data_IF_619348143176
#
_entry.id   IF_619348143176
#
_cell.length_a   1.000
_cell.length_b   1.000
_cell.length_c   1.000
_cell.angle_alpha   90.00
_cell.angle_beta   90.00
_cell.angle_gamma   90.00
#
_symmetry.space_group_name_H-M   'P 1'
#
loop_
_entity.id
_entity.type
_entity.pdbx_description
1 polymer ?
#
# COMPACT_ATOMS: atom_id res chain seq x y z
N UNK A 1 36.28 -11.20 16.36
CA UNK A 1 35.95 -9.70 16.60
C UNK A 1 35.30 -9.13 15.00
N UNK A 2 34.17 -8.08 15.46
CA UNK A 2 33.57 -7.11 14.70
C UNK A 2 33.90 -5.96 14.50
N UNK A 3 34.00 -5.46 13.34
CA UNK A 3 35.14 -4.06 12.95
C UNK A 3 33.60 -3.06 11.96
N UNK A 4 33.46 -1.98 12.61
CA UNK A 4 32.99 -1.19 11.56
C UNK A 4 33.17 -0.45 10.76
N UNK A 5 33.42 -0.40 9.37
CA UNK A 5 33.75 0.29 8.38
C UNK A 5 33.95 1.28 8.29
N UNK A 6 34.04 2.94 8.68
CA UNK A 6 33.67 3.89 8.17
C UNK A 6 34.47 4.25 7.07
N UNK A 7 33.21 4.61 5.86
CA UNK A 7 33.24 5.13 4.83
C UNK A 7 33.48 3.97 3.79
N UNK A 8 33.60 3.16 4.03
CA UNK A 8 34.33 2.54 2.97
C UNK A 8 32.94 2.16 1.62
N UNK A 9 33.42 1.81 0.70
CA UNK A 9 32.91 2.28 -0.59
C UNK A 9 31.34 0.96 -0.67
N UNK A 10 32.27 0.01 -0.82
CA UNK A 10 31.74 -1.26 -0.47
C UNK A 10 31.02 -1.97 0.65
N UNK A 11 31.72 -1.78 1.76
CA UNK A 11 31.21 -2.68 3.21
C UNK A 11 30.90 -1.38 4.01
N UNK A 12 29.79 -1.92 5.13
CA UNK A 12 29.67 -1.15 6.00
C UNK A 12 30.73 -2.08 7.47
N UNK A 13 31.33 -3.17 7.50
CA UNK A 13 31.79 -3.73 8.72
C UNK A 13 32.40 -5.18 8.01
N UNK A 14 33.45 -5.79 9.30
CA UNK A 14 34.18 -6.96 8.50
C UNK A 14 34.23 -7.56 9.84
N UNK A 15 33.82 -9.10 10.01
CA UNK A 15 33.65 -10.03 10.55
C UNK A 15 34.83 -11.03 10.91
N UNK A 16 36.18 -10.49 11.67
CA UNK A 16 36.86 -11.57 11.40
C UNK A 16 36.49 -13.05 12.72
N UNK A 17 36.73 -13.92 12.36
CA UNK A 17 36.77 -15.53 13.10
C UNK A 17 38.07 -16.24 13.25
N UNK A 18 38.15 -16.54 14.64
CA UNK A 18 39.62 -17.46 14.61
C UNK A 18 39.10 -18.81 15.07
N UNK A 19 39.46 -19.61 14.23
CA UNK A 19 39.52 -21.03 14.40
C UNK A 19 40.48 -21.84 14.93
N UNK A 20 40.40 -22.64 15.76
CA UNK A 20 41.41 -23.95 16.22
C UNK A 20 40.88 -24.93 16.73
N UNK A 21 41.27 -26.37 15.38
CA UNK A 21 41.17 -27.26 15.44
C UNK A 21 40.84 -28.04 16.49
N UNK A 22 40.58 -29.09 17.38
CA UNK A 22 40.90 -29.79 18.44
C UNK A 22 40.48 -31.38 17.79
N UNK A 23 41.85 -32.13 17.79
CA UNK A 23 41.02 -33.32 17.46
C UNK A 23 40.56 -34.48 18.55
N UNK A 24 40.19 -35.52 18.78
CA UNK A 24 39.86 -36.39 19.92
C UNK A 24 40.53 -36.64 20.83
N UNK A 25 41.54 -36.64 20.37
CA UNK A 25 42.82 -36.79 21.67
C UNK A 25 43.22 -35.57 21.91
N UNK A 26 42.50 -34.54 22.01
CA UNK A 26 42.63 -33.52 22.67
C UNK A 26 43.82 -32.60 22.22
N UNK A 27 44.50 -32.76 21.19
CA UNK A 27 45.77 -32.28 20.99
C UNK A 27 45.02 -30.67 19.81
N UNK A 28 45.41 -29.57 20.01
CA UNK A 28 44.97 -28.37 19.39
C UNK A 28 46.13 -28.25 17.94
N UNK A 29 45.41 -27.36 16.93
CA UNK A 29 46.23 -26.73 15.57
C UNK A 29 47.08 -25.85 16.07
N UNK A 30 48.69 -25.94 15.70
CA UNK A 30 49.61 -24.87 16.01
C UNK A 30 49.02 -23.76 15.39
N UNK A 31 48.69 -23.56 14.41
CA UNK A 31 48.40 -22.73 13.94
C UNK A 31 46.29 -22.26 13.84
N UNK A 32 46.35 -20.99 14.05
CA UNK A 32 44.96 -21.00 14.14
C UNK A 32 44.43 -20.18 12.19
N UNK A 33 43.38 -20.69 12.12
CA UNK A 33 43.01 -20.58 10.65
C UNK A 33 41.69 -18.94 11.12
N UNK A 34 42.29 -17.81 10.47
CA UNK A 34 41.40 -16.44 10.60
C UNK A 34 40.67 -16.59 9.23
N UNK A 35 39.19 -16.15 9.46
CA UNK A 35 38.45 -16.30 8.48
C UNK A 35 37.60 -14.77 8.60
N UNK A 36 38.12 -14.12 7.56
CA UNK A 36 37.37 -12.42 7.67
C UNK A 36 35.86 -12.36 6.69
N UNK A 37 35.02 -11.93 6.85
CA UNK A 37 33.78 -12.05 6.47
C UNK A 37 33.02 -10.63 6.18
N UNK A 38 33.02 -9.81 5.07
CA UNK A 38 33.36 -8.19 4.67
C UNK A 38 31.29 -7.98 4.50
N UNK A 39 30.80 -7.28 5.00
CA UNK A 39 29.34 -7.26 5.62
C UNK A 39 28.82 -5.96 4.80
N UNK A 40 28.21 -6.25 3.07
CA UNK A 40 27.85 -5.54 2.24
C UNK A 40 27.60 -4.24 2.61
N UNK A 41 26.81 -2.98 1.75
CA UNK A 41 26.01 -2.00 2.08
C UNK A 41 24.66 -2.60 1.77
N UNK A 42 24.01 -2.03 2.29
CA UNK A 42 22.53 -2.72 1.92
C UNK A 42 21.96 -2.05 0.50
N UNK A 43 21.20 -3.07 -0.15
CA UNK A 43 20.92 -3.00 -1.81
C UNK A 43 19.31 -2.84 -1.81
N UNK A 44 18.94 -3.17 -2.65
CA UNK A 44 17.39 -3.13 -3.49
C UNK A 44 17.15 -4.68 -3.79
N UNK A 45 18.30 -5.69 -3.93
CA UNK A 45 18.14 -7.13 -4.34
C UNK A 45 17.55 -7.77 -3.14
N UNK A 46 16.61 -8.87 -4.08
CA UNK A 46 15.84 -9.50 -2.49
C UNK A 46 14.58 -8.94 -2.35
N UNK A 47 14.87 -7.88 -2.39
CA UNK A 47 13.08 -7.12 -2.23
C UNK A 47 11.81 -7.65 -3.37
N UNK A 48 10.95 -7.94 -2.41
CA UNK A 48 9.95 -8.12 -2.95
C UNK A 48 8.81 -6.91 -3.15
N UNK A 49 8.73 -6.05 -4.16
CA UNK A 49 7.00 -5.37 -3.68
C UNK A 49 6.13 -5.59 -3.78
N UNK A 50 5.39 -4.80 -2.62
CA UNK A 50 3.29 -4.90 -2.59
C UNK A 50 3.00 -4.99 -4.08
N UNK A 51 1.58 -5.04 -4.14
CA UNK A 51 0.71 -5.53 -5.13
C UNK A 51 1.37 -3.64 -5.69
N UNK A 52 0.74 -3.67 -6.87
CA UNK A 52 1.69 -2.86 -7.83
C UNK A 52 0.65 -1.92 -8.23
N UNK A 53 -0.87 -2.34 -8.08
CA UNK A 53 -2.07 -1.74 -8.30
C UNK A 53 -3.03 -2.27 -7.36
N UNK A 54 -3.48 -1.30 -6.15
CA UNK A 54 -4.51 -1.72 -5.13
C UNK A 54 -5.64 -0.72 -5.49
N UNK A 55 -7.36 -1.38 -5.38
CA UNK A 55 -8.23 -0.77 -5.86
C UNK A 55 -8.81 -0.68 -4.44
N UNK A 56 -9.55 0.33 -3.81
CA UNK A 56 -10.38 -0.23 -2.78
C UNK A 56 -11.63 0.54 -2.68
N UNK A 57 -12.78 0.14 -2.37
CA UNK A 57 -13.86 0.78 -2.21
C UNK A 57 -14.18 1.95 -1.47
N UNK A 58 -14.44 3.56 -1.84
CA UNK A 58 -14.36 4.42 -1.23
C UNK A 58 -15.45 4.44 0.19
N UNK A 59 -16.42 3.29 0.24
CA UNK A 59 -17.12 3.28 1.23
C UNK A 59 -16.53 2.15 2.13
N UNK A 60 -15.51 1.84 1.62
CA UNK A 60 -15.01 0.95 2.94
C UNK A 60 -14.00 1.29 4.09
N UNK A 61 -14.21 1.16 5.25
CA UNK A 61 -13.62 1.87 6.42
C UNK A 61 -12.25 1.17 6.65
N UNK A 62 -11.35 1.06 5.49
CA UNK A 62 -10.16 0.98 5.09
C UNK A 62 -9.34 1.27 6.47
N UNK A 63 -8.08 1.05 7.04
CA UNK A 63 -7.59 1.95 7.92
C UNK A 63 -6.56 2.76 7.17
N UNK A 64 -6.40 4.15 7.86
CA UNK A 64 -5.78 5.70 7.30
C UNK A 64 -4.62 5.47 7.89
N UNK A 65 -3.40 5.77 7.46
CA UNK A 65 -1.60 6.35 7.86
C UNK A 65 -1.80 7.52 8.57
N UNK A 66 -0.43 7.37 9.95
CA UNK A 66 -0.31 7.85 10.35
C UNK A 66 0.46 9.14 10.31
N UNK A 67 0.56 9.48 8.82
CA UNK A 67 0.71 10.58 8.10
C UNK A 67 0.17 11.94 8.21
N UNK A 68 -1.27 11.49 8.60
CA UNK A 68 -2.12 13.01 8.61
C UNK A 68 -2.74 13.27 7.76
N UNK A 69 -2.79 12.32 6.59
CA UNK A 69 -3.16 12.82 5.13
C UNK A 69 -4.26 12.15 4.92
N UNK A 70 -5.41 11.14 5.80
CA UNK A 70 -6.16 9.79 5.52
C UNK A 70 -5.88 9.33 4.43
N UNK A 71 -4.79 8.83 3.95
CA UNK A 71 -4.22 7.95 3.11
C UNK A 71 -4.43 6.32 3.47
N UNK A 72 -4.92 5.25 2.52
CA UNK A 72 -4.84 4.44 2.90
C UNK A 72 -3.57 3.56 3.87
N UNK A 73 -3.78 3.06 4.80
CA UNK A 73 -2.40 2.14 5.91
C UNK A 73 -1.68 1.34 4.73
N UNK A 74 -0.79 0.75 4.99
CA UNK A 74 0.22 -0.17 3.99
C UNK A 74 0.03 -1.49 4.45
N UNK A 75 -1.04 -1.81 5.87
CA UNK A 75 -1.76 -2.80 6.48
C UNK A 75 -2.58 -2.97 5.19
N UNK A 76 -3.45 -1.86 4.36
CA UNK A 76 -4.12 -1.89 3.20
C UNK A 76 -3.61 -2.81 2.04
N UNK A 77 -2.65 -1.97 1.71
CA UNK A 77 -2.01 -2.17 0.57
C UNK A 77 -1.01 -2.81 0.22
N UNK A 78 -0.57 -3.56 1.06
CA UNK A 78 0.45 -4.09 1.39
C UNK A 78 2.26 -3.45 1.71
N UNK A 79 3.30 -4.37 2.32
CA UNK A 79 4.07 -3.98 2.38
C UNK A 79 5.53 -4.34 1.26
N UNK A 80 6.76 -3.57 0.83
CA UNK A 80 7.96 -4.06 0.65
C UNK A 80 8.39 -5.89 1.45
N UNK A 81 8.80 -7.04 1.06
CA UNK A 81 9.18 -7.73 1.90
C UNK A 81 10.51 -8.39 1.05
N UNK A 82 11.19 -9.22 2.12
CA UNK A 82 12.53 -10.07 1.62
C UNK A 82 11.81 -11.37 2.44
N UNK A 83 12.18 -12.36 1.58
CA UNK A 83 11.24 -13.72 1.61
C UNK A 83 9.66 -13.22 1.91
N UNK A 84 10.03 -13.93 3.90
CA UNK A 84 8.48 -13.97 4.08
C UNK A 84 8.63 -12.44 5.00
N UNK A 85 9.85 -11.68 5.16
CA UNK A 85 9.84 -10.80 6.33
C UNK A 85 9.29 -9.74 5.69
N UNK A 86 8.37 -8.40 6.16
CA UNK A 86 7.93 -7.53 5.88
C UNK A 86 8.97 -7.01 6.56
N UNK A 87 9.43 -5.79 5.42
CA UNK A 87 10.33 -4.24 5.59
C UNK A 87 10.24 -3.52 6.69
N UNK A 88 8.60 -2.68 6.35
CA UNK A 88 7.90 -2.03 6.97
C UNK A 88 6.84 -2.36 7.64
N UNK A 89 6.65 -1.75 9.61
CA UNK A 89 6.92 -0.27 9.89
C UNK A 89 8.48 -0.56 10.33
N UNK A 90 9.45 -1.29 10.14
CA UNK A 90 10.30 -1.57 10.93
C UNK A 90 11.58 -0.64 10.85
N UNK A 91 11.66 0.75 11.21
CA UNK A 91 12.33 1.68 11.38
C UNK A 91 13.93 1.62 11.24
N UNK A 92 14.31 0.30 11.85
CA UNK A 92 15.82 -0.18 11.92
C UNK A 92 15.93 -1.73 11.22
N UNK A 93 15.98 -1.44 10.17
CA UNK A 93 16.38 -3.25 9.43
C UNK A 93 17.39 -3.06 10.27
N UNK A 94 17.80 -4.37 11.04
CA UNK A 94 18.45 -4.61 11.89
C UNK A 94 20.03 -5.42 11.48
N UNK A 95 20.61 -6.66 11.25
CA UNK A 95 21.30 -7.06 10.41
C UNK A 95 21.38 -7.47 8.89
N UNK A 96 19.93 -7.34 8.64
CA UNK A 96 19.46 -7.74 7.26
C UNK A 96 19.77 -6.60 6.24
N UNK A 97 19.43 -5.26 6.98
CA UNK A 97 20.21 -3.88 6.00
C UNK A 97 20.48 -3.11 7.39
N UNK A 98 21.80 -3.13 8.01
CA UNK A 98 22.43 -2.49 9.15
C UNK A 98 22.48 -1.19 8.30
N UNK A 99 22.75 -0.66 8.91
CA UNK A 99 22.68 1.88 8.90
C UNK A 99 21.70 2.39 7.60
N UNK A 100 20.35 1.50 8.00
CA UNK A 100 19.12 1.72 7.23
C UNK A 100 17.88 1.79 7.35
N UNK A 101 16.91 2.37 6.98
CA UNK A 101 15.47 2.66 6.87
C UNK A 101 14.59 2.35 5.94
N UNK A 102 13.28 1.97 6.10
CA UNK A 102 12.63 1.78 4.48
C UNK A 102 11.29 3.00 4.97
N UNK A 103 11.19 3.30 4.24
CA UNK A 103 9.49 4.74 4.52
C UNK A 103 9.12 4.82 3.03
N UNK A 104 7.77 4.92 3.16
CA UNK A 104 7.51 5.35 1.77
C UNK A 104 6.35 6.86 1.59
N UNK A 105 6.47 7.18 0.43
CA UNK A 105 6.14 8.68 0.26
C UNK A 105 4.70 8.59 -0.73
N UNK A 106 3.80 8.86 -0.70
CA UNK A 106 2.39 9.02 -0.56
C UNK A 106 2.28 10.55 -1.51
N UNK A 107 1.54 10.77 -2.95
CA UNK A 107 1.29 11.40 -3.64
C UNK A 107 -0.02 11.39 -4.37
N UNK A 108 -1.00 12.44 -4.05
CA UNK A 108 -1.90 12.16 -4.91
C UNK A 108 -2.22 12.74 -6.18
N UNK A 109 -2.60 11.86 -7.18
CA UNK A 109 -2.43 12.33 -8.46
C UNK A 109 -4.05 12.69 -9.27
N UNK A 110 -4.78 12.06 -8.29
CA UNK A 110 -6.88 12.27 -8.77
C UNK A 110 -7.31 12.76 -7.49
N UNK A 111 -8.19 13.69 -7.16
CA UNK A 111 -8.68 13.91 -6.77
C UNK A 111 -10.42 14.32 -6.71
N UNK A 112 -11.33 13.50 -7.13
CA UNK A 112 -12.47 13.92 -7.94
C UNK A 112 -13.23 13.29 -6.45
N UNK A 113 -14.50 13.74 -6.90
CA UNK A 113 -15.89 13.34 -5.68
C UNK A 113 -15.97 11.64 -6.20
N UNK A 114 -15.46 10.94 -7.23
CA UNK A 114 -15.85 9.42 -7.58
C UNK A 114 -14.71 8.97 -7.61
N UNK A 115 -13.54 9.28 -7.70
CA UNK A 115 -12.60 8.58 -7.93
C UNK A 115 -11.27 9.37 -7.10
N UNK A 116 -10.37 8.71 -6.59
CA UNK A 116 -8.71 8.86 -5.55
C UNK A 116 -7.99 8.21 -6.28
N UNK A 117 -6.38 9.22 -6.97
CA UNK A 117 -5.54 7.61 -7.05
C UNK A 117 -4.38 8.69 -6.48
N UNK A 118 -3.74 7.49 -5.37
CA UNK A 118 -2.52 7.98 -4.80
C UNK A 118 -1.40 7.10 -5.48
N UNK A 119 -0.36 7.68 -5.55
CA UNK A 119 0.79 7.25 -6.11
C UNK A 119 1.92 6.94 -4.66
N UNK A 120 2.23 6.00 -4.50
CA UNK A 120 3.02 5.42 -3.18
C UNK A 120 4.29 4.77 -3.83
N UNK A 121 5.01 5.75 -3.21
CA UNK A 121 6.76 5.16 -3.38
C UNK A 121 7.36 4.95 -2.00
N UNK A 122 7.92 3.50 -2.11
CA UNK A 122 8.68 3.06 -1.61
C UNK A 122 10.64 2.98 -1.36
N UNK A 123 11.10 3.93 -0.76
CA UNK A 123 12.39 3.85 -0.97
C UNK A 123 13.11 3.53 0.92
N UNK A 124 14.53 3.35 0.18
CA UNK A 124 15.35 2.70 1.75
C UNK A 124 16.41 3.98 1.50
N UNK A 125 16.75 4.34 3.13
CA UNK A 125 17.53 5.37 3.25
C UNK A 125 19.02 4.79 3.93
N UNK A 126 19.50 5.02 3.23
CA UNK A 126 21.48 4.05 3.87
C UNK A 126 21.68 5.35 4.31
N UNK A 127 22.34 5.45 5.51
CA UNK A 127 23.47 6.80 6.28
C UNK A 127 24.48 5.51 6.14
N UNK A 128 25.35 6.83 4.84
CA UNK A 128 27.04 6.11 4.54
C UNK A 128 27.68 7.71 4.31
N UNK A 129 28.57 7.69 4.99
CA UNK A 129 29.74 8.52 5.16
C UNK A 129 29.05 10.14 5.90
N UNK A 130 27.76 10.30 6.35
CA UNK A 130 27.70 11.35 6.58
C UNK A 130 26.54 12.28 5.73
N UNK A 131 26.41 11.07 4.90
CA UNK A 131 25.25 11.08 3.59
C UNK A 131 24.06 10.34 4.17
N UNK A 132 22.86 10.69 3.66
CA UNK A 132 21.48 9.96 3.14
C UNK A 132 21.41 9.54 1.64
N UNK A 133 21.76 8.02 1.36
CA UNK A 133 21.88 7.34 0.18
C UNK A 133 19.90 7.02 0.29
N UNK A 134 19.62 7.56 -0.80
CA UNK A 134 18.27 7.11 -1.17
C UNK A 134 18.08 6.15 -2.07
N UNK A 135 17.29 4.73 -2.17
CA UNK A 135 17.12 3.73 -3.14
C UNK A 135 16.16 3.63 -3.39
N UNK A 136 15.42 3.84 -4.28
CA UNK A 136 14.66 3.04 -4.57
C UNK A 136 13.88 1.42 -4.35
N UNK A 137 12.60 1.04 -4.17
CA UNK A 137 12.05 -0.21 -3.70
C UNK A 137 11.00 -0.11 -5.41
N UNK A 138 10.25 0.34 -4.85
CA UNK A 138 9.03 0.33 -6.20
C UNK A 138 8.10 1.39 -6.00
N UNK A 139 6.99 1.50 -6.97
CA UNK A 139 6.51 2.49 -6.73
C UNK A 139 4.42 1.46 -6.30
N UNK A 140 3.57 2.16 -6.46
CA UNK A 140 1.83 1.65 -6.15
C UNK A 140 1.29 2.64 -6.19
N UNK A 141 0.44 2.26 -7.02
CA UNK A 141 -0.89 2.69 -7.60
C UNK A 141 -1.90 2.27 -6.72
N UNK A 142 -2.55 3.39 -5.91
CA UNK A 142 -3.63 3.09 -4.97
C UNK A 142 -5.14 3.72 -5.31
N UNK A 143 -5.98 3.09 -6.00
CA UNK A 143 -7.43 3.39 -6.63
C UNK A 143 -8.46 3.16 -5.74
N UNK A 144 -9.10 4.66 -4.94
CA UNK A 144 -10.41 4.78 -4.35
C UNK A 144 -11.44 5.05 -4.91
N UNK A 145 -12.11 3.88 -5.50
CA UNK A 145 -13.41 3.90 -6.85
C UNK A 145 -14.43 3.52 -6.16
N UNK A 146 -15.74 4.03 -6.91
CA UNK A 146 -17.12 3.55 -6.25
C UNK A 146 -16.99 1.94 -7.32
N UNK A 147 -16.99 1.09 -7.22
CA UNK A 147 -17.69 0.02 -7.77
C UNK A 147 -18.74 -0.07 -7.41
N UNK A 148 -20.43 0.04 -6.83
CA UNK A 148 -21.07 -0.63 -6.86
C UNK A 148 -22.33 0.15 -6.79
N UNK A 149 -23.51 -0.80 -7.76
CA UNK A 149 -24.07 0.61 -8.39
C UNK A 149 -25.27 0.79 -6.87
N UNK A 150 -25.61 2.02 -7.53
CA UNK A 150 -26.51 2.91 -6.79
C UNK A 150 -27.91 1.80 -6.67
N UNK A 151 -28.60 1.77 -5.14
CA UNK A 151 -29.63 1.00 -5.02
C UNK A 151 -31.18 2.01 -5.39
N UNK A 152 -31.88 1.29 -5.99
CA UNK A 152 -32.93 2.28 -6.44
C UNK A 152 -34.39 1.57 -5.98
N UNK A 153 -34.95 2.00 -5.00
CA UNK A 153 -36.20 1.62 -4.38
C UNK A 153 -37.14 0.80 -5.51
N UNK A 154 -37.82 0.05 -5.11
CA UNK A 154 -38.56 -0.83 -5.91
C UNK A 154 -40.07 0.37 -6.04
N UNK A 155 -41.06 0.46 -6.79
CA UNK A 155 -41.80 1.42 -7.07
C UNK A 155 -42.83 0.42 -7.36
N UNK A 156 -44.23 0.69 -6.87
CA UNK A 156 -45.70 0.11 -6.44
C UNK A 156 -46.28 1.09 -7.87
N UNK A 157 -46.91 0.87 -8.89
CA UNK A 157 -47.90 0.91 -10.14
C UNK A 157 -48.60 1.90 -9.52
N UNK A 158 -49.05 3.56 -10.08
CA UNK A 158 -49.70 4.14 -9.92
C UNK A 158 -51.10 4.19 -11.19
N UNK A 159 -51.78 3.81 -10.28
CA UNK A 159 -53.37 3.94 -11.17
C UNK A 159 -54.02 5.37 -11.19
N UNK A 160 -54.20 5.77 -12.13
CA UNK A 160 -54.65 7.11 -12.14
C UNK A 160 -56.21 7.07 -13.72
N UNK A 161 -56.95 8.02 -12.84
CA UNK A 161 -58.41 8.29 -14.01
C UNK A 161 -58.15 9.33 -15.07
N UNK A 162 -58.27 9.04 -16.18
CA UNK A 162 -58.14 10.67 -16.92
C UNK A 162 -59.69 11.91 -16.68
N UNK A 163 -59.33 12.79 -16.77
CA UNK A 163 -60.58 13.79 -15.94
C UNK A 163 -61.92 13.42 -17.45
N UNK A 164 -62.80 14.07 -17.01
CA UNK A 164 -64.40 13.90 -17.67
C UNK A 164 -64.69 13.95 -18.98
N UNK A 165 -63.63 14.79 -19.28
CA UNK A 165 -63.73 15.21 -20.84
C UNK A 165 -62.35 15.71 -21.18
N UNK A 166 -61.06 15.12 -21.19
CA UNK A 166 -60.18 14.97 -21.94
C UNK A 166 -59.08 13.71 -21.52
N UNK A 167 -59.02 13.37 -22.92
CA UNK A 167 -57.86 11.99 -22.47
C UNK A 167 -56.86 12.02 -21.61
N UNK A 168 -56.32 13.40 -21.29
CA UNK A 168 -55.22 13.25 -20.10
C UNK A 168 -55.30 13.31 -19.22
N UNK A 169 -54.59 12.95 -18.19
CA UNK A 169 -54.07 12.85 -16.58
C UNK A 169 -52.85 13.33 -16.42
N UNK A 170 -52.85 14.24 -15.31
CA UNK A 170 -51.77 14.50 -15.07
C UNK A 170 -50.91 13.90 -13.53
N UNK A 171 -50.02 13.00 -13.57
CA UNK A 171 -49.81 12.13 -12.46
C UNK A 171 -48.61 12.83 -12.03
N UNK A 172 -48.24 12.51 -10.39
CA UNK A 172 -47.29 12.60 -9.71
C UNK A 172 -46.60 12.00 -9.30
N UNK A 173 -44.99 11.44 -9.62
CA UNK A 173 -44.82 10.54 -9.58
C UNK A 173 -43.88 10.64 -7.83
N UNK A 174 -43.91 9.50 -7.17
CA UNK A 174 -43.31 9.73 -5.52
C UNK A 174 -41.97 9.92 -5.85
N UNK A 175 -41.49 10.73 -4.35
CA UNK A 175 -40.10 11.47 -4.44
C UNK A 175 -39.27 9.41 -3.89
N UNK A 176 -38.32 9.32 -5.24
CA UNK A 176 -37.26 8.31 -4.97
C UNK A 176 -35.88 8.83 -4.18
N UNK A 177 -35.90 8.19 -2.81
CA UNK A 177 -34.89 7.90 -2.21
C UNK A 177 -33.43 6.93 -2.64
N UNK A 178 -33.05 7.32 -3.56
CA UNK A 178 -32.25 6.34 -4.12
C UNK A 178 -30.80 6.82 -3.32
N UNK A 179 -30.09 6.29 -3.28
CA UNK A 179 -28.83 6.28 -2.40
C UNK A 179 -27.71 5.57 -2.99
N UNK A 180 -26.36 6.08 -2.55
CA UNK A 180 -25.25 5.40 -3.47
C UNK A 180 -24.49 5.34 -2.20
N UNK A 181 -23.32 4.75 -2.36
CA UNK A 181 -22.48 4.47 -0.90
C UNK A 181 -21.26 5.66 -0.87
N UNK A 182 -21.12 6.27 -2.17
CA UNK A 182 -19.81 7.13 -2.22
C UNK A 182 -20.31 8.60 -2.47
N UNK A 183 -21.44 8.43 -3.78
CA UNK A 183 -21.76 9.41 -4.39
C UNK A 183 -22.90 9.71 -4.27
N UNK A 184 -22.87 11.34 -4.88
CA UNK A 184 -24.72 11.65 -4.56
C UNK A 184 -25.39 11.23 -5.88
N UNK A 185 -26.69 10.71 -5.81
CA UNK A 185 -27.12 10.82 -7.19
C UNK A 185 -27.42 11.74 -7.93
N UNK A 186 -26.58 12.49 -8.87
CA UNK A 186 -27.44 13.73 -9.60
C UNK A 186 -28.24 13.60 -10.84
N UNK A 187 -28.68 12.24 -11.19
CA UNK A 187 -29.98 12.55 -12.39
C UNK A 187 -30.36 10.95 -12.40
N UNK A 188 -32.00 11.02 -12.30
CA UNK A 188 -32.68 9.66 -12.99
C UNK A 188 -33.28 9.97 -13.71
N UNK A 189 -33.39 8.93 -14.72
CA UNK A 189 -34.27 8.94 -15.78
C UNK A 189 -35.21 7.71 -15.39
N UNK A 190 -36.68 8.07 -15.57
CA UNK A 190 -38.02 7.29 -15.77
C UNK A 190 -38.68 7.28 -16.89
N UNK A 191 -38.80 5.73 -17.34
CA UNK A 191 -39.62 5.66 -17.88
C UNK A 191 -40.91 5.12 -17.45
N UNK A 192 -42.34 5.63 -18.21
CA UNK A 192 -43.64 4.96 -17.83
C UNK A 192 -44.18 4.29 -18.84
N UNK A 193 -44.49 3.40 -18.27
CA UNK A 193 -45.50 2.37 -19.50
C UNK A 193 -46.96 2.38 -19.13
N UNK A 194 -47.51 3.11 -20.04
CA UNK A 194 -49.21 2.92 -19.93
C UNK A 194 -49.88 1.46 -20.13
N UNK A 195 -50.24 1.36 -19.16
CA UNK A 195 -51.19 -0.67 -19.37
C UNK A 195 -52.47 -0.54 -19.49
N UNK A 196 -52.95 -0.40 -20.76
CA UNK A 196 -54.30 -0.33 -20.95
C UNK A 196 -55.29 -1.58 -21.13
#
# INVERSE_FOLDING_TARGET
>A
MHEALQCDANYIGRVTKTWKAVDGAGNESELLCVQVINLERSNTSGITAPPINVTLQCSDNYAEDNKGLGYPAPSETGVPVIGSTPLYPLSQLNMLYCNSTIDYTDVLIVNTKMQKRILRTWMITEWWCSTAVQKFVSMQTIDIVDTTAPVIPVQSDITVTTETRSCSATVLLPQLNITDNCTAVYKVYVNAYLQW
#
